data_IF_265269453899
#
_entry.id   IF_265269453899
#
_cell.length_a   1.000
_cell.length_b   1.000
_cell.length_c   1.000
_cell.angle_alpha   90.00
_cell.angle_beta   90.00
_cell.angle_gamma   90.00
#
_symmetry.space_group_name_H-M   'P 1'
#
loop_
_entity.id
_entity.type
_entity.pdbx_description
1 polymer ?
#
# COMPACT_ATOMS: atom_id res chain seq x y z
N UNK A 1 23.22 17.99 -0.26
CA UNK A 1 21.26 17.01 -0.53
C UNK A 1 21.17 16.82 0.62
N UNK A 2 19.99 17.34 1.13
CA UNK A 2 19.27 16.86 2.03
C UNK A 2 18.46 16.20 1.92
N UNK A 3 18.05 14.49 2.30
CA UNK A 3 17.31 13.60 1.63
C UNK A 3 16.47 14.42 3.18
N UNK A 4 14.96 14.40 2.51
CA UNK A 4 13.45 14.61 3.16
C UNK A 4 13.53 13.18 3.42
N UNK A 5 13.08 12.52 4.84
CA UNK A 5 13.08 11.55 4.94
C UNK A 5 11.71 11.08 5.14
N UNK A 6 10.94 10.28 4.23
CA UNK A 6 9.97 10.10 4.08
C UNK A 6 9.58 8.47 4.09
N UNK A 7 9.32 7.82 5.31
CA UNK A 7 8.66 6.46 5.85
C UNK A 7 7.46 6.11 5.33
N UNK A 8 7.30 5.28 4.52
CA UNK A 8 5.93 4.20 4.16
C UNK A 8 6.21 3.10 4.49
N UNK A 9 5.50 2.36 5.51
CA UNK A 9 4.89 1.09 5.59
C UNK A 9 3.85 0.83 5.02
N UNK A 10 3.78 -0.41 4.52
CA UNK A 10 2.45 -1.07 3.70
C UNK A 10 2.69 -2.16 3.97
N UNK A 11 1.39 -2.70 5.19
CA UNK A 11 0.90 -3.99 5.68
C UNK A 11 0.19 -4.80 4.20
N UNK A 12 0.24 -5.94 3.85
CA UNK A 12 -0.78 -6.37 2.99
C UNK A 12 -0.84 -7.21 3.84
N UNK A 13 -2.54 -7.56 4.09
CA UNK A 13 -3.08 -8.57 4.81
C UNK A 13 -3.57 -9.47 3.94
N UNK A 14 -3.36 -10.95 3.47
CA UNK A 14 -4.08 -12.00 2.30
C UNK A 14 -5.16 -12.30 3.20
N UNK A 15 -6.56 -11.94 2.23
CA UNK A 15 -7.64 -12.96 2.36
C UNK A 15 -7.47 -13.54 1.30
N UNK A 16 -8.73 -14.88 0.92
CA UNK A 16 -8.76 -15.46 -0.17
C UNK A 16 -8.81 -15.03 -1.84
N UNK A 17 -7.53 -14.64 -2.07
CA UNK A 17 -7.32 -13.98 -3.19
C UNK A 17 -6.75 -12.53 -3.44
N UNK A 18 -7.16 -11.91 -2.11
CA UNK A 18 -7.14 -10.30 -2.29
C UNK A 18 -6.34 -10.11 -0.96
N UNK A 19 -5.64 -8.97 -1.49
CA UNK A 19 -5.26 -8.20 -0.26
C UNK A 19 -5.76 -6.98 0.02
N UNK A 20 -5.62 -6.79 1.60
CA UNK A 20 -6.15 -5.57 2.57
C UNK A 20 -5.04 -5.13 2.59
N UNK A 21 -4.95 -4.00 1.85
CA UNK A 21 -3.60 -3.10 2.52
C UNK A 21 -3.72 -2.31 3.73
N UNK A 22 -2.68 -2.26 4.55
CA UNK A 22 -2.90 -1.04 5.80
C UNK A 22 -1.35 -0.71 5.54
N UNK A 23 -1.92 0.89 5.16
CA UNK A 23 -0.61 1.98 4.78
C UNK A 23 -0.60 2.73 5.82
N UNK A 24 0.68 3.18 6.13
CA UNK A 24 1.05 4.10 7.44
C UNK A 24 1.90 4.63 6.60
N UNK A 25 1.88 6.22 6.22
CA UNK A 25 2.76 6.69 6.01
C UNK A 25 3.47 8.18 6.98
N UNK A 26 4.16 8.64 6.84
CA UNK A 26 4.60 9.63 7.37
C UNK A 26 5.78 10.55 6.75
N UNK A 27 5.13 11.59 6.58
CA UNK A 27 6.34 12.72 5.79
C UNK A 27 6.90 13.91 6.73
N UNK A 28 8.46 14.67 6.62
CA UNK A 28 8.75 15.46 6.67
C UNK A 28 8.78 16.48 5.66
N UNK A 29 8.05 17.37 5.69
CA UNK A 29 7.85 18.49 4.40
C UNK A 29 8.18 19.83 4.83
N UNK A 30 9.21 19.98 4.11
CA UNK A 30 9.96 21.27 4.13
C UNK A 30 9.29 22.59 3.40
N UNK A 31 8.73 23.63 3.94
CA UNK A 31 7.97 24.75 3.27
C UNK A 31 9.01 25.48 3.57
N UNK A 32 9.09 26.57 2.28
CA UNK A 32 9.53 28.11 2.10
C UNK A 32 8.83 28.42 1.60
N UNK A 33 8.68 30.24 2.24
CA UNK A 33 7.69 31.05 1.73
C UNK A 33 8.69 32.53 1.20
N UNK A 34 8.57 33.27 0.31
CA UNK A 34 9.40 34.28 0.11
C UNK A 34 9.04 35.60 0.89
N UNK A 35 10.04 36.16 1.06
CA UNK A 35 10.07 37.13 2.25
C UNK A 35 8.92 38.49 2.02
N UNK A 36 8.18 38.56 0.94
CA UNK A 36 6.58 39.17 0.95
C UNK A 36 5.76 38.71 2.26
N UNK A 37 5.76 37.46 1.89
CA UNK A 37 5.07 36.96 3.55
C UNK A 37 5.11 36.65 4.12
N UNK A 38 5.63 37.32 5.36
CA UNK A 38 6.59 37.50 6.88
C UNK A 38 5.15 36.91 7.59
N UNK A 39 3.66 37.00 7.68
CA UNK A 39 2.74 36.36 8.21
C UNK A 39 2.98 34.56 8.17
N UNK A 40 2.96 34.54 6.98
CA UNK A 40 3.08 32.89 6.39
C UNK A 40 4.57 32.29 6.91
N UNK A 41 5.78 33.05 7.41
CA UNK A 41 6.79 32.04 8.49
C UNK A 41 6.53 32.07 9.64
N UNK A 42 5.57 33.05 10.29
CA UNK A 42 4.81 32.66 11.25
C UNK A 42 4.10 31.82 11.77
N UNK A 43 3.29 31.17 10.52
CA UNK A 43 2.17 30.24 10.86
C UNK A 43 2.87 29.26 9.96
N UNK A 44 4.17 28.99 9.71
CA UNK A 44 4.34 28.01 8.84
C UNK A 44 4.60 26.63 9.41
N UNK A 45 5.22 26.44 10.68
CA UNK A 45 4.37 25.12 11.23
C UNK A 45 3.81 24.47 11.63
N UNK A 46 2.29 25.31 11.39
CA UNK A 46 1.35 24.61 11.15
C UNK A 46 0.77 24.25 9.90
N UNK A 47 1.29 25.27 8.75
CA UNK A 47 0.78 24.69 7.50
C UNK A 47 1.90 23.65 6.96
N UNK A 48 3.05 23.42 7.20
CA UNK A 48 4.05 22.27 6.80
C UNK A 48 3.25 21.36 7.57
N UNK A 49 2.81 21.19 8.71
CA UNK A 49 1.65 19.75 9.75
C UNK A 49 0.76 19.54 8.78
N UNK A 50 -0.27 20.41 8.52
CA UNK A 50 -1.57 20.29 7.73
C UNK A 50 -1.18 19.95 6.00
N UNK A 51 -0.07 19.98 5.10
CA UNK A 51 0.47 19.62 4.33
C UNK A 51 0.83 18.46 4.37
N UNK A 52 1.57 18.13 5.30
CA UNK A 52 2.24 16.55 5.17
C UNK A 52 0.85 15.65 5.87
N UNK A 53 0.24 16.41 6.66
CA UNK A 53 -1.13 15.15 6.50
C UNK A 53 -1.56 14.79 5.60
N UNK A 54 -2.01 15.64 4.83
CA UNK A 54 -3.16 16.11 3.55
C UNK A 54 -2.15 15.05 2.77
N UNK A 55 -0.87 15.47 2.43
CA UNK A 55 0.15 14.13 1.85
C UNK A 55 0.20 12.98 1.86
N UNK A 56 0.32 12.51 3.34
CA UNK A 56 0.47 11.27 3.99
C UNK A 56 -0.81 10.11 3.79
N UNK A 57 -2.06 11.39 4.04
CA UNK A 57 -3.28 10.34 3.47
C UNK A 57 -3.58 10.24 2.11
N UNK A 58 -3.46 11.20 0.89
CA UNK A 58 -3.54 11.19 -0.29
C UNK A 58 -3.10 9.61 -0.61
N UNK A 59 -1.75 9.52 -0.64
CA UNK A 59 -1.10 8.84 -0.76
C UNK A 59 -1.38 7.59 -0.39
N UNK A 60 -1.55 7.39 0.63
CA UNK A 60 -1.76 5.68 1.93
C UNK A 60 -3.42 5.60 0.96
N UNK A 61 -4.38 6.22 0.44
CA UNK A 61 -5.43 5.94 -0.26
C UNK A 61 -4.64 5.43 -1.90
N UNK A 62 -4.20 6.63 -2.38
CA UNK A 62 -3.78 5.86 -4.18
C UNK A 62 -3.19 4.71 -3.95
N UNK A 63 -2.33 4.66 -2.99
CA UNK A 63 -1.64 3.30 -2.77
C UNK A 63 -2.48 1.76 -2.58
N UNK A 64 -3.68 2.10 -1.72
CA UNK A 64 -4.60 0.96 -1.11
C UNK A 64 -5.68 0.99 -2.23
N UNK A 65 -5.87 1.96 -2.85
CA UNK A 65 -6.84 2.26 -4.75
C UNK A 65 -5.73 1.22 -5.10
N UNK A 66 -5.00 1.58 -5.45
CA UNK A 66 -3.87 0.55 -6.50
C UNK A 66 -3.85 -0.71 -6.34
N UNK A 67 -3.97 -0.95 -4.77
CA UNK A 67 -3.96 -2.42 -4.62
C UNK A 67 -5.43 -3.30 -4.69
N UNK A 68 -6.64 -2.61 -4.36
CA UNK A 68 -7.65 -2.93 -4.74
C UNK A 68 -8.13 -2.79 -6.57
N UNK A 69 -7.72 -2.21 -7.00
CA UNK A 69 -8.01 -2.29 -8.79
C UNK A 69 -7.24 -2.58 -9.41
N UNK A 70 -5.84 -2.91 -9.11
CA UNK A 70 -4.84 -3.36 -10.41
C UNK A 70 -4.21 -4.54 -9.55
N UNK A 71 -3.95 -4.89 -8.44
CA UNK A 71 -3.53 -6.09 -8.10
C UNK A 71 -4.64 -7.07 -7.43
N UNK A 72 -5.77 -7.14 -7.00
CA UNK A 72 -6.55 -7.75 -6.16
C UNK A 72 -7.36 -8.39 -7.62
N UNK A 73 -7.61 -7.58 -8.53
CA UNK A 73 -8.43 -8.17 -9.85
C UNK A 73 -7.23 -9.21 -10.85
N UNK A 74 -5.98 -9.08 -10.66
CA UNK A 74 -5.10 -9.81 -11.35
C UNK A 74 -4.80 -11.57 -10.73
N UNK A 75 -5.05 -11.37 -8.87
CA UNK A 75 -5.27 -12.45 -8.08
C UNK A 75 -6.27 -13.45 -8.14
N UNK A 76 -7.88 -12.42 -8.82
CA UNK A 76 -8.83 -13.35 -9.01
C UNK A 76 -9.26 -13.75 -10.38
N UNK A 77 -8.35 -13.21 -11.16
CA UNK A 77 -7.88 -13.91 -12.81
C UNK A 77 -7.05 -14.78 -12.69
N UNK A 78 -5.78 -15.06 -11.92
CA UNK A 78 -4.93 -16.11 -11.27
C UNK A 78 -5.51 -17.01 -11.20
N UNK A 79 -6.81 -16.89 -9.70
CA UNK A 79 -7.62 -18.25 -9.01
C UNK A 79 -8.38 -18.80 -10.39
N UNK A 80 -8.93 -18.18 -11.34
CA UNK A 80 -10.21 -18.64 -12.14
C UNK A 80 -9.41 -18.98 -13.25
N UNK A 81 -8.08 -19.33 -13.57
CA UNK A 81 -7.35 -19.78 -14.88
C UNK A 81 -6.79 -21.10 -14.20
N UNK A 82 -6.55 -21.26 -12.47
CA UNK A 82 -6.11 -22.58 -12.17
C UNK A 82 -6.97 -23.28 -12.21
N UNK A 83 -8.81 -22.72 -11.68
CA UNK A 83 -9.73 -23.42 -11.48
C UNK A 83 -9.95 -24.08 -13.19
N UNK A 84 -9.56 -23.10 -14.30
CA UNK A 84 -9.95 -23.52 -15.77
C UNK A 84 -8.99 -24.96 -16.38
N UNK A 85 -7.79 -24.72 -15.54
CA UNK A 85 -6.59 -25.78 -15.84
C UNK A 85 -6.85 -27.14 -15.51
N UNK A 86 -7.97 -27.28 -14.28
CA UNK A 86 -8.55 -28.56 -13.81
C UNK A 86 -7.46 -28.87 -12.83
N UNK A 87 -6.70 -27.88 -11.98
CA UNK A 87 -6.01 -27.94 -10.74
C UNK A 87 -7.73 -28.05 -9.84
N UNK A 88 -8.59 -28.29 -9.99
CA UNK A 88 -9.33 -28.92 -8.93
C UNK A 88 -9.10 -30.03 -8.21
N UNK A 89 -8.18 -31.00 -8.49
CA UNK A 89 -7.48 -32.39 -8.05
C UNK A 89 -6.80 -32.18 -6.85
N UNK A 90 -6.10 -30.59 -6.55
CA UNK A 90 -5.26 -30.10 -5.69
C UNK A 90 -6.32 -29.22 -4.81
N UNK A 91 -5.80 -28.99 -3.72
CA UNK A 91 -6.12 -28.83 -2.52
C UNK A 91 -4.90 -27.73 -2.35
N UNK A 92 -5.47 -26.30 -2.72
CA UNK A 92 -4.22 -25.05 -3.16
C UNK A 92 -4.66 -24.50 -1.48
N UNK A 93 -3.32 -24.27 -0.97
CA UNK A 93 -3.14 -23.39 0.29
C UNK A 93 -2.36 -22.33 0.29
N UNK A 94 -2.87 -21.31 0.65
CA UNK A 94 -2.07 -20.11 0.54
C UNK A 94 -1.69 -19.59 2.04
N UNK A 95 -0.43 -19.28 2.21
CA UNK A 95 -0.27 -19.01 3.45
C UNK A 95 1.19 -17.59 2.94
N UNK A 96 0.75 -16.25 4.07
CA UNK A 96 1.85 -15.45 4.21
C UNK A 96 2.93 -16.06 5.44
N UNK A 97 4.03 -15.59 4.81
CA UNK A 97 5.13 -16.32 5.84
C UNK A 97 6.42 -15.87 5.21
N UNK A 98 6.94 -14.85 6.34
CA UNK A 98 8.47 -14.26 5.87
C UNK A 98 8.45 -13.00 5.29
N UNK A 99 6.89 -12.23 5.20
CA UNK A 99 6.65 -11.39 4.44
C UNK A 99 6.78 -12.06 2.60
N UNK A 100 6.37 -13.34 2.51
CA UNK A 100 6.51 -14.17 1.24
C UNK A 100 5.16 -14.70 0.77
N UNK A 101 3.94 -14.86 -0.02
CA UNK A 101 3.04 -15.10 -0.27
C UNK A 101 3.43 -16.69 -0.55
N UNK A 102 2.98 -17.53 -0.07
CA UNK A 102 3.41 -19.28 -0.03
C UNK A 102 2.19 -19.89 -0.73
N UNK A 103 2.81 -20.76 -1.76
CA UNK A 103 1.69 -21.16 -2.47
C UNK A 103 2.07 -22.66 -2.75
N UNK A 104 0.80 -23.71 -1.95
CA UNK A 104 1.34 -25.20 -1.43
C UNK A 104 0.11 -26.01 -2.88
N UNK A 105 0.59 -26.82 -2.96
CA UNK A 105 -0.32 -27.52 -3.80
C UNK A 105 -0.31 -28.83 -3.43
N UNK A 106 -1.46 -29.75 -2.85
CA UNK A 106 -1.48 -31.13 -2.21
C UNK A 106 -2.51 -32.00 -3.29
N UNK A 107 -2.05 -32.71 -3.74
CA UNK A 107 -2.97 -33.55 -4.57
C UNK A 107 -4.76 -33.93 -2.85
N UNK A 108 -5.11 -33.73 -3.93
CA UNK A 108 -6.82 -34.54 -3.33
C UNK A 108 -6.73 -36.04 -3.23
N UNK A 109 -6.96 -36.46 -1.92
CA UNK A 109 -7.03 -38.09 -1.68
C UNK A 109 -8.37 -38.34 -2.21
#
# INVERSE_FOLDING_TARGET
MRSEEVNLDAKLMWNDFSFIPYISMESNIKLSFSNHFKILNIVKGMIQRRVAALVDTEVAEKLAEAVKTNVNPRLQQFKQKMVSMGYTHYEIEWTVQDNALRVTFKPKR
#
